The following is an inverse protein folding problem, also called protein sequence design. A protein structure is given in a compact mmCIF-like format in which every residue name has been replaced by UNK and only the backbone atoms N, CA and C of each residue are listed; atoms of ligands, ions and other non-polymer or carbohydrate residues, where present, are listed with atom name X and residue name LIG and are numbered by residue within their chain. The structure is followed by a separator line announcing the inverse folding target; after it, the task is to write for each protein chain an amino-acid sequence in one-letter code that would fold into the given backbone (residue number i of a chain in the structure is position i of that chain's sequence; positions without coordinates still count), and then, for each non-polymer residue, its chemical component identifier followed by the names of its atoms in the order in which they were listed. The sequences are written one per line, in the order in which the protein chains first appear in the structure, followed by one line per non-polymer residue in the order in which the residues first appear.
data_IF_274506489632
#
_entry.id   IF_274506489632
#
_cell.length_a   1.000
_cell.length_b   1.000
_cell.length_c   1.000
_cell.angle_alpha   90.00
_cell.angle_beta   90.00
_cell.angle_gamma   90.00
#
_symmetry.space_group_name_H-M   'P 1'
#
loop_
_entity.id
_entity.type
_entity.pdbx_description
1 polymer ?
#
# COMPACT_ATOMS: atom_id res chain seq x y z
N UNK A 1 21.95 -0.74 12.94
CA UNK A 1 22.50 0.00 14.20
C UNK A 1 22.77 -1.99 14.52
N UNK A 2 24.25 -2.55 13.91
CA UNK A 2 24.17 -4.04 14.53
C UNK A 2 24.93 -4.20 16.24
N UNK A 3 23.95 -4.31 16.76
CA UNK A 3 23.78 -4.98 18.45
C UNK A 3 24.56 -6.25 18.18
N UNK A 4 25.78 -6.22 18.37
CA UNK A 4 26.38 -7.58 18.70
C UNK A 4 26.29 -8.12 20.08
N UNK A 5 26.55 -9.29 20.11
CA UNK A 5 26.28 -10.02 21.41
C UNK A 5 27.31 -9.56 22.39
N UNK A 6 28.35 -9.06 22.06
CA UNK A 6 29.16 -8.19 22.92
C UNK A 6 28.60 -6.78 23.97
N UNK A 7 27.72 -6.00 23.11
CA UNK A 7 27.15 -4.73 23.61
C UNK A 7 26.11 -5.02 24.22
N UNK A 8 25.28 -6.73 23.73
CA UNK A 8 23.93 -6.85 24.54
C UNK A 8 24.28 -7.02 25.90
N UNK A 9 26.18 -8.09 26.24
CA UNK A 9 26.47 -8.48 27.44
C UNK A 9 26.59 -6.89 28.57
N UNK A 10 27.65 -6.30 27.53
CA UNK A 10 27.70 -4.64 28.50
C UNK A 10 25.99 -4.30 28.91
N UNK A 11 25.34 -4.22 28.41
CA UNK A 11 23.83 -3.64 28.58
C UNK A 11 23.63 -4.19 29.89
N UNK A 12 23.50 -5.68 29.43
CA UNK A 12 22.90 -6.46 30.54
C UNK A 12 23.40 -6.35 31.85
N UNK A 13 25.15 -6.57 32.15
CA UNK A 13 26.05 -5.97 33.55
C UNK A 13 24.95 -5.09 33.78
N UNK A 14 25.21 -3.58 32.97
CA UNK A 14 24.78 -2.36 33.52
C UNK A 14 23.38 -2.13 33.97
N UNK A 15 22.29 -2.66 33.50
CA UNK A 15 21.34 -2.98 33.94
C UNK A 15 20.92 -3.71 34.98
N UNK A 16 22.20 -4.85 35.24
CA UNK A 16 21.94 -5.79 36.51
C UNK A 16 22.51 -4.67 37.81
N UNK A 17 23.74 -3.85 37.29
CA UNK A 17 24.02 -2.97 38.50
C UNK A 17 23.15 -2.19 38.97
N UNK A 18 22.58 -1.63 37.84
CA UNK A 18 21.37 -0.03 38.03
C UNK A 18 20.61 -0.37 38.42
N UNK A 19 19.79 -1.77 38.39
CA UNK A 19 18.36 -2.02 38.93
C UNK A 19 18.36 -3.17 39.69
N UNK A 20 19.25 -3.78 39.96
CA UNK A 20 19.73 -4.83 40.35
C UNK A 20 19.17 -6.12 39.69
N UNK A 21 20.10 -7.21 39.90
CA UNK A 21 19.76 -8.87 39.45
C UNK A 21 18.05 -9.16 39.54
N UNK A 22 17.23 -9.13 40.68
CA UNK A 22 16.26 -9.80 41.07
C UNK A 22 15.09 -8.70 40.67
N UNK A 23 15.45 -7.25 39.80
CA UNK A 23 13.95 -6.81 39.43
C UNK A 23 14.62 -6.41 38.15
N UNK A 24 15.32 -6.54 37.62
CA UNK A 24 15.15 -7.04 35.90
C UNK A 24 14.26 -7.99 35.61
N UNK A 25 14.22 -8.85 35.67
CA UNK A 25 13.02 -9.94 35.34
C UNK A 25 11.63 -9.60 35.74
N UNK A 26 11.99 -8.80 37.00
CA UNK A 26 10.57 -8.65 37.53
C UNK A 26 9.75 -7.45 36.57
N UNK A 27 10.60 -6.22 36.29
CA UNK A 27 10.16 -5.27 35.45
C UNK A 27 9.90 -6.03 33.92
N UNK A 28 10.49 -7.07 33.14
CA UNK A 28 9.58 -7.29 32.16
C UNK A 28 8.78 -8.38 32.08
N UNK A 29 8.50 -8.74 33.31
CA UNK A 29 7.60 -9.33 33.53
C UNK A 29 6.07 -8.70 33.48
N UNK A 30 6.46 -7.14 34.11
CA UNK A 30 5.34 -6.57 34.31
C UNK A 30 5.09 -6.04 33.10
N UNK A 31 6.18 -4.92 32.35
CA UNK A 31 5.94 -4.75 31.17
C UNK A 31 5.43 -5.96 30.03
N UNK A 32 5.64 -7.33 30.30
CA UNK A 32 5.33 -8.48 29.13
C UNK A 32 3.45 -8.33 29.99
N UNK A 33 3.06 -8.37 30.79
CA UNK A 33 1.81 -8.29 31.15
C UNK A 33 0.96 -7.32 30.86
N UNK A 34 1.16 -6.25 31.02
CA UNK A 34 0.58 -5.03 30.86
C UNK A 34 0.70 -4.85 29.00
N UNK A 35 1.77 -4.76 28.67
CA UNK A 35 1.92 -5.15 27.03
C UNK A 35 0.76 -6.45 26.54
N UNK A 36 0.69 -7.15 27.17
CA UNK A 36 -0.12 -8.96 26.85
C UNK A 36 -1.75 -8.41 26.97
N UNK A 37 -2.12 -7.40 27.82
CA UNK A 37 -3.57 -6.74 28.04
C UNK A 37 -3.55 -5.87 27.05
N UNK A 38 -2.61 -5.19 26.54
CA UNK A 38 -3.15 -4.29 25.54
C UNK A 38 -3.39 -5.05 24.30
N UNK A 39 -2.24 -6.09 24.06
CA UNK A 39 -2.90 -6.95 22.73
C UNK A 39 -4.10 -7.33 22.47
N UNK A 40 -4.98 -8.01 23.79
CA UNK A 40 -5.52 -8.01 24.10
C UNK A 40 -7.06 -7.13 23.89
N UNK A 41 -6.95 -6.33 24.11
CA UNK A 41 -7.98 -5.82 24.15
C UNK A 41 -7.95 -5.03 23.25
N UNK A 42 -6.80 -4.77 22.08
CA UNK A 42 -7.36 -4.82 20.76
C UNK A 42 -7.47 -5.72 19.57
N UNK A 43 -7.22 -7.13 19.77
CA UNK A 43 -8.28 -8.24 19.55
C UNK A 43 -9.66 -8.44 19.91
N UNK A 44 -10.12 -8.14 21.27
CA UNK A 44 -10.99 -7.78 21.83
C UNK A 44 -12.10 -7.12 21.09
N UNK A 45 -11.64 -5.52 21.05
CA UNK A 45 -11.92 -4.47 19.65
C UNK A 45 -12.50 -5.02 18.69
N UNK A 46 -11.43 -5.88 18.14
CA UNK A 46 -11.37 -6.65 16.49
C UNK A 46 -12.66 -7.17 16.77
N UNK A 47 -12.78 -8.22 17.59
CA UNK A 47 -13.27 -9.03 17.78
C UNK A 47 -15.19 -8.64 17.99
N UNK A 48 -15.34 -7.07 18.58
CA UNK A 48 -16.30 -6.86 18.87
C UNK A 48 -17.05 -5.89 17.28
N UNK A 49 -16.18 -5.21 16.96
CA UNK A 49 -15.91 -4.62 15.36
C UNK A 49 -16.80 -5.68 14.40
N UNK A 50 -15.70 -6.45 14.43
CA UNK A 50 -16.00 -8.05 13.36
C UNK A 50 -17.36 -8.70 14.04
N UNK A 51 -18.13 -8.38 14.78
CA UNK A 51 -19.36 -8.93 14.81
C UNK A 51 -20.62 -7.89 15.12
N UNK A 52 -20.11 -7.12 14.94
CA UNK A 52 -21.20 -5.56 14.69
C UNK A 52 -21.43 -5.18 13.00
N UNK A 53 -20.49 -5.16 12.90
CA UNK A 53 -19.65 -4.85 11.46
C UNK A 53 -19.48 -6.57 10.55
N UNK A 54 -20.11 -6.57 9.91
CA UNK A 54 -19.50 -7.51 8.75
C UNK A 54 -17.75 -7.57 8.45
N UNK A 55 -17.33 -8.35 8.84
CA UNK A 55 -15.61 -7.72 8.43
C UNK A 55 -15.06 -8.13 7.47
N UNK A 56 -16.04 -8.45 6.23
CA UNK A 56 -15.87 -7.84 4.70
C UNK A 56 -15.87 -6.86 4.53
N UNK A 57 -16.56 -6.24 5.10
CA UNK A 57 -16.26 -4.44 4.40
C UNK A 57 -14.68 -4.15 4.79
N UNK A 58 -13.81 -4.33 6.07
CA UNK A 58 -12.67 -3.83 6.51
C UNK A 58 -11.34 -5.01 5.78
N UNK A 59 -11.94 -6.38 5.60
CA UNK A 59 -10.88 -6.80 4.46
C UNK A 59 -10.99 -6.83 3.68
N UNK A 60 -12.39 -6.24 2.50
CA UNK A 60 -12.00 -5.99 1.48
C UNK A 60 -11.61 -4.51 1.06
N UNK A 61 -12.15 -3.45 2.25
CA UNK A 61 -10.96 -2.76 1.89
C UNK A 61 -9.80 -2.20 2.32
N UNK A 62 -9.02 -3.47 2.73
CA UNK A 62 -7.39 -4.02 2.65
C UNK A 62 -7.16 -4.57 1.46
N UNK A 63 -7.92 -5.52 0.79
CA UNK A 63 -8.02 -6.60 -0.23
C UNK A 63 -8.49 -6.44 -1.43
N UNK A 64 -9.35 -5.70 -1.88
CA UNK A 64 -9.94 -6.06 -2.81
C UNK A 64 -10.85 -4.77 -3.99
N UNK A 65 -12.04 -3.77 -3.67
CA UNK A 65 -12.25 -3.02 -3.75
C UNK A 65 -12.28 -1.33 -3.95
N UNK A 66 -12.10 -0.68 -2.82
CA UNK A 66 -11.82 0.64 -3.30
C UNK A 66 -10.58 1.21 -3.84
N UNK A 67 -9.23 0.22 -4.23
CA UNK A 67 -8.12 0.70 -4.69
C UNK A 67 -8.79 0.70 -6.37
N UNK A 68 -9.86 -0.33 -6.99
CA UNK A 68 -9.98 -0.87 -8.45
C UNK A 68 -10.97 0.14 -8.42
N UNK A 69 -11.53 0.78 -7.99
CA UNK A 69 -12.64 2.02 -8.98
C UNK A 69 -12.14 3.07 -8.58
N UNK A 70 -11.13 3.68 -7.44
CA UNK A 70 -10.46 4.59 -7.84
C UNK A 70 -9.35 5.00 -8.29
N UNK A 71 -8.80 3.78 -8.77
CA UNK A 71 -7.93 3.44 -10.07
C UNK A 71 -8.27 3.89 -11.43
N UNK A 72 -9.58 3.04 -11.29
CA UNK A 72 -10.58 3.64 -12.56
C UNK A 72 -10.84 4.95 -13.15
N UNK A 73 -11.34 5.64 -12.37
CA UNK A 73 -11.42 7.20 -12.18
C UNK A 73 -10.28 7.83 -12.68
N UNK A 74 -9.35 7.46 -12.03
CA UNK A 74 -7.62 8.20 -11.89
C UNK A 74 -7.21 8.12 -13.02
N UNK A 75 -7.22 6.31 -13.82
CA UNK A 75 -6.94 6.14 -14.52
C UNK A 75 -7.76 7.26 -16.36
N UNK A 76 -8.97 7.45 -15.82
CA UNK A 76 -9.80 8.12 -16.98
C UNK A 76 -9.43 9.30 -16.87
N UNK A 77 -8.86 10.05 -15.78
CA UNK A 77 -8.30 11.34 -15.81
C UNK A 77 -7.20 11.45 -16.02
N UNK A 78 -6.33 10.42 -15.97
CA UNK A 78 -4.76 10.70 -16.23
C UNK A 78 -4.41 9.96 -18.02
N UNK A 79 -5.88 9.43 -18.19
CA UNK A 79 -6.16 9.51 -19.65
C UNK A 79 -6.27 10.84 -21.05
N UNK A 80 -7.35 10.98 -20.44
CA UNK A 80 -7.77 12.66 -20.81
C UNK A 80 -6.54 13.78 -20.27
N UNK A 81 -5.72 14.00 -19.32
CA UNK A 81 -4.76 14.24 -19.26
C UNK A 81 -3.41 13.98 -20.40
N UNK A 82 -3.61 12.72 -20.51
CA UNK A 82 -2.53 12.60 -21.74
C UNK A 82 -3.03 12.43 -22.94
N UNK A 83 -3.93 12.53 -23.35
CA UNK A 83 -4.72 12.93 -24.42
C UNK A 83 -4.38 14.55 -24.78
N UNK A 84 -4.50 15.33 -23.77
CA UNK A 84 -4.40 16.81 -23.97
C UNK A 84 -3.01 17.60 -23.75
N UNK A 85 -1.65 16.45 -23.10
CA UNK A 85 -0.11 16.54 -22.84
C UNK A 85 0.26 16.08 -24.31
N UNK A 86 -0.24 14.78 -24.83
CA UNK A 86 -0.41 14.24 -26.61
C UNK A 86 -0.84 15.52 -27.61
N UNK A 87 -1.96 15.87 -27.39
CA UNK A 87 -2.43 17.75 -28.13
C UNK A 87 -1.98 18.50 -28.18
N UNK A 88 -1.46 18.70 -27.39
CA UNK A 88 -0.47 20.20 -26.65
C UNK A 88 1.11 20.07 -27.26
N UNK A 89 1.66 18.73 -27.63
CA UNK A 89 2.61 18.26 -28.02
C UNK A 89 2.65 18.12 -29.49
N UNK A 90 1.57 17.34 -29.78
CA UNK A 90 1.09 16.86 -31.27
C UNK A 90 1.21 18.52 -32.17
N UNK A 91 0.13 19.04 -31.21
CA UNK A 91 0.14 20.57 -31.84
C UNK A 91 1.23 21.12 -32.49
N UNK A 92 2.38 20.76 -31.65
CA UNK A 92 3.42 21.82 -32.32
C UNK A 92 4.18 20.74 -33.36
N UNK A 93 4.12 19.70 -33.58
CA UNK A 93 4.83 18.84 -34.46
C UNK A 93 4.16 18.46 -35.86
N UNK A 94 3.05 18.51 -35.46
CA UNK A 94 1.70 18.52 -37.01
C UNK A 94 1.65 19.15 -38.02
N UNK A 95 1.81 20.32 -38.16
CA UNK A 95 1.25 21.07 -39.30
C UNK A 95 2.01 21.14 -40.73
N UNK A 96 1.46 19.93 -41.75
CA UNK A 96 0.73 19.94 -42.45
C UNK A 96 0.75 19.20 -43.25
N UNK A 97 -0.60 19.49 -44.45
CA UNK A 97 -1.38 18.29 -44.87
C UNK A 97 -0.97 17.80 -46.49
N UNK A 98 -1.46 16.40 -46.48
CA UNK A 98 -2.16 16.59 -48.15
C UNK A 98 -2.91 16.26 -48.31
N UNK A 99 -3.79 16.21 -49.42
CA UNK A 99 -5.08 15.94 -49.80
C UNK A 99 -5.09 14.70 -50.85
N UNK A 100 -6.47 14.30 -51.58
CA UNK A 100 -6.39 13.68 -52.52
C UNK A 100 -6.73 12.41 -52.15
N UNK A 101 -7.75 11.28 -52.24
CA UNK A 101 -9.02 11.33 -53.02
C UNK A 101 -9.07 10.77 -53.97
N UNK A 102 -9.68 9.83 -54.43
CA UNK A 102 -10.49 9.44 -55.49
C UNK A 102 -10.19 7.67 -55.46
N UNK A 103 -11.40 6.98 -55.42
CA UNK A 103 -12.17 6.31 -56.65
C UNK A 103 -12.19 4.56 -56.41
N UNK A 104 -13.13 4.05 -56.34
CA UNK A 104 -13.68 2.76 -56.77
C UNK A 104 -12.34 2.23 -57.97
N UNK A 105 -11.80 0.47 -57.93
CA UNK A 105 -12.20 0.04 -58.52
C UNK A 105 -10.97 -1.22 -58.48
N UNK A 106 -11.78 -2.35 -58.76
CA UNK A 106 -10.62 -4.00 -59.09
C UNK A 106 -11.56 -4.88 -57.54
N UNK A 107 -12.35 -5.37 -57.94
CA UNK A 107 -12.42 -6.18 -58.65
C UNK A 107 -11.35 -7.44 -58.66
N UNK A 108 -11.49 -9.12 -58.54
CA UNK A 108 -10.72 -10.37 -58.30
C UNK A 108 -9.60 -10.31 -58.07
N UNK A 109 -9.64 -11.60 -57.77
CA UNK A 109 -10.00 -13.23 -57.72
C UNK A 109 -9.34 -13.91 -56.21
N UNK A 110 -10.40 -14.87 -55.85
CA UNK A 110 -10.13 -16.07 -55.10
C UNK A 110 -8.96 -16.77 -56.01
N UNK A 111 -8.67 -18.12 -55.36
CA UNK A 111 -8.67 -19.13 -54.59
C UNK A 111 -8.07 -19.14 -53.80
#
# INVERSE_FOLDING_TARGET
MNIGMQELLVISVLALVVLGPERLPTAIKTLAVWSSRMRRSFNDLKTAVEREIDADEIRQQIHNENVLHELGETREALESFGRQANEAVSGDVGSKPDKTGGASSEAAAKP
#
